data_IF_370278951751
#
_entry.id   IF_370278951751
#
_cell.length_a   1.000
_cell.length_b   1.000
_cell.length_c   1.000
_cell.angle_alpha   90.00
_cell.angle_beta   90.00
_cell.angle_gamma   90.00
#
_symmetry.space_group_name_H-M   'P 1'
#
loop_
_entity.id
_entity.type
_entity.pdbx_description
1 polymer ?
#
# COMPACT_ATOMS: atom_id res chain seq x y z
N UNK A 1 -5.78 -15.11 12.41
CA UNK A 1 -4.76 -13.99 11.50
C UNK A 1 -4.86 -12.29 10.97
N UNK A 2 -4.42 -11.49 11.40
CA UNK A 2 -4.11 -10.44 11.10
C UNK A 2 -4.42 -10.09 9.68
N UNK A 3 -4.77 -9.30 9.45
CA UNK A 3 -4.80 -8.58 7.68
C UNK A 3 -4.30 -7.40 7.53
N UNK A 4 -2.90 -6.98 7.11
CA UNK A 4 -2.34 -5.92 6.84
C UNK A 4 -2.86 -4.93 4.92
N UNK A 5 -2.96 -4.09 4.97
CA UNK A 5 -3.97 -3.39 3.14
C UNK A 5 -2.78 -2.22 3.46
N UNK A 6 -1.70 -2.56 2.51
CA UNK A 6 -0.70 -1.98 2.57
C UNK A 6 0.02 -1.04 1.38
N UNK A 7 0.31 -0.19 1.16
CA UNK A 7 0.31 0.57 -0.12
C UNK A 7 1.85 1.16 0.37
N UNK A 8 2.95 1.57 -0.98
CA UNK A 8 4.24 2.12 -0.46
C UNK A 8 4.12 3.39 -1.89
N UNK A 9 4.89 4.92 -1.80
CA UNK A 9 5.86 5.45 -2.65
C UNK A 9 6.97 5.02 -2.11
N UNK A 10 8.04 5.32 -3.49
CA UNK A 10 9.37 5.20 -3.17
C UNK A 10 10.08 6.12 -4.37
N UNK A 11 11.30 6.16 -4.15
CA UNK A 11 11.76 6.65 -5.12
C UNK A 11 12.46 6.61 -6.72
N UNK A 12 11.56 5.70 -6.81
CA UNK A 12 11.44 5.16 -8.32
C UNK A 12 10.94 4.01 -8.79
N UNK A 13 11.12 3.18 -9.80
CA UNK A 13 10.89 1.55 -10.07
C UNK A 13 11.87 0.50 -9.87
N UNK A 14 12.99 0.78 -9.60
CA UNK A 14 14.06 0.22 -9.27
C UNK A 14 14.21 0.20 -7.43
N UNK A 15 15.00 -0.86 -7.29
CA UNK A 15 14.93 -0.99 -5.72
C UNK A 15 15.94 0.15 -5.03
N UNK A 16 15.50 1.38 -4.93
CA UNK A 16 15.63 2.84 -4.20
C UNK A 16 15.51 2.20 -2.62
N UNK A 17 14.60 3.98 -2.02
CA UNK A 17 14.11 3.57 -0.71
C UNK A 17 12.57 4.16 -0.83
N UNK A 18 11.83 3.66 0.23
CA UNK A 18 10.78 3.72 0.79
C UNK A 18 10.33 5.15 1.18
N UNK A 19 9.69 6.30 0.37
CA UNK A 19 9.83 7.60 1.14
C UNK A 19 8.18 7.79 1.10
N UNK A 20 7.32 7.10 1.39
CA UNK A 20 6.24 6.79 1.96
C UNK A 20 5.67 4.98 2.23
N UNK A 21 5.16 4.71 3.36
CA UNK A 21 4.82 3.63 3.79
C UNK A 21 3.50 3.93 4.89
N UNK A 22 2.66 3.19 4.07
CA UNK A 22 1.01 3.34 4.98
C UNK A 22 0.54 1.83 4.94
N UNK A 23 -0.19 1.26 5.88
CA UNK A 23 -0.69 0.71 5.85
C UNK A 23 -2.15 0.64 7.43
N UNK A 24 -3.22 -0.75 6.74
CA UNK A 24 -3.80 -0.30 7.71
C UNK A 24 -3.83 -2.24 8.48
N UNK A 25 -4.06 -2.16 9.55
CA UNK A 25 -3.77 -3.38 10.25
C UNK A 25 -5.45 -3.83 10.53
N UNK A 26 -6.16 -5.16 10.21
CA UNK A 26 -7.55 -5.58 10.61
C UNK A 26 -6.94 -6.60 11.43
N UNK A 27 -7.42 -6.47 12.80
CA UNK A 27 -7.09 -7.58 13.64
C UNK A 27 -8.56 -8.81 13.36
N UNK A 28 -8.39 -10.02 14.55
CA UNK A 28 -9.59 -10.82 13.93
C UNK A 28 -10.74 -10.30 14.55
N UNK A 29 -11.19 -9.16 15.46
CA UNK A 29 -12.04 -9.04 15.59
C UNK A 29 -12.79 -7.41 15.23
N UNK A 30 -12.00 -7.07 14.16
CA UNK A 30 -12.25 -6.06 12.87
C UNK A 30 -12.05 -4.60 13.72
N UNK A 31 -11.44 -4.61 14.78
CA UNK A 31 -10.53 -3.55 15.51
C UNK A 31 -9.29 -3.39 14.01
N UNK A 32 -9.36 -1.94 13.72
CA UNK A 32 -8.43 -1.16 13.01
C UNK A 32 -7.53 -0.60 13.49
N UNK A 33 -5.82 -0.74 12.90
CA UNK A 33 -4.84 0.13 13.29
C UNK A 33 -4.13 0.61 12.08
N UNK A 34 -3.95 2.22 12.05
CA UNK A 34 -3.58 2.41 10.96
C UNK A 34 -2.29 3.39 11.17
N UNK A 35 -1.18 3.11 10.62
CA UNK A 35 0.08 3.28 10.31
C UNK A 35 0.88 4.21 9.06
N UNK A 36 1.46 5.74 8.89
CA UNK A 36 1.74 6.74 7.87
C UNK A 36 3.44 6.41 8.50
N UNK A 37 4.16 6.23 7.42
CA UNK A 37 5.59 7.01 7.54
C UNK A 37 6.16 7.42 6.39
N UNK A 38 6.29 8.73 6.57
CA UNK A 38 7.21 9.51 5.53
C UNK A 38 9.11 9.07 6.12
N UNK A 39 9.48 9.17 4.88
CA UNK A 39 11.00 8.57 5.14
C UNK A 39 11.84 9.88 4.74
N UNK A 40 12.99 10.21 5.04
CA UNK A 40 13.89 11.14 4.81
C UNK A 40 14.41 10.31 3.33
N UNK A 41 14.67 10.81 2.27
CA UNK A 41 16.19 10.40 1.27
C UNK A 41 16.58 11.62 0.68
N UNK A 42 17.82 11.32 0.27
CA UNK A 42 18.60 11.98 -0.92
C UNK A 42 18.06 12.14 -2.20
N UNK A 43 17.45 11.53 -2.51
CA UNK A 43 17.26 11.52 -4.08
C UNK A 43 15.81 10.75 -4.44
N UNK A 44 15.07 11.35 -5.43
CA UNK A 44 13.83 10.82 -6.33
C UNK A 44 14.01 11.46 -7.29
N UNK A 45 13.38 10.02 -8.15
CA UNK A 45 13.24 9.97 -9.30
C UNK A 45 12.32 11.27 -10.36
N UNK A 46 12.59 11.78 -11.19
CA UNK A 46 11.96 12.92 -11.59
C UNK A 46 9.98 12.26 -11.88
N UNK A 47 9.79 10.97 -12.47
CA UNK A 47 8.91 10.32 -12.84
C UNK A 47 8.38 9.88 -11.55
N UNK A 48 9.27 9.41 -10.18
CA UNK A 48 8.56 9.33 -9.62
C UNK A 48 7.86 10.37 -8.45
N UNK A 49 8.40 11.61 -8.72
CA UNK A 49 8.42 12.71 -7.72
C UNK A 49 6.96 12.84 -8.53
N UNK A 50 6.86 12.96 -10.19
CA UNK A 50 5.72 13.61 -10.91
C UNK A 50 4.29 12.69 -10.18
N UNK A 51 4.33 11.72 -9.72
CA UNK A 51 3.47 10.41 -9.55
C UNK A 51 3.06 10.93 -8.02
N UNK A 52 3.92 10.95 -6.98
CA UNK A 52 3.25 11.28 -5.76
C UNK A 52 3.21 12.42 -5.20
N UNK A 53 4.08 13.35 -5.89
CA UNK A 53 3.81 14.91 -5.88
C UNK A 53 5.52 15.40 -4.49
N UNK A 54 5.87 14.47 -4.22
CA UNK A 54 6.97 14.43 -2.80
C UNK A 54 8.13 14.65 -3.53
N UNK A 55 8.96 16.01 -3.84
CA UNK A 55 9.96 16.56 -3.80
C UNK A 55 10.96 15.89 -2.41
N UNK A 56 12.35 15.68 -2.77
CA UNK A 56 13.70 15.36 -1.16
C UNK A 56 13.28 16.70 -0.20
N UNK A 57 12.85 17.95 -0.89
CA UNK A 57 12.47 18.65 -0.11
C UNK A 57 11.25 18.56 1.08
N UNK A 58 10.27 18.69 0.42
CA UNK A 58 8.69 17.94 1.05
C UNK A 58 8.96 16.80 1.42
N UNK A 59 9.84 15.60 2.06
CA UNK A 59 9.41 14.27 2.05
C UNK A 59 10.69 14.88 3.42
N UNK A 60 11.84 15.65 3.57
CA UNK A 60 12.54 16.24 4.90
C UNK A 60 11.68 17.01 5.57
N UNK A 61 10.44 18.06 5.48
CA UNK A 61 9.72 18.40 6.46
C UNK A 61 8.62 17.35 6.95
N UNK A 62 7.99 16.24 6.06
CA UNK A 62 7.37 15.36 6.43
C UNK A 62 7.61 14.14 7.48
N UNK A 63 8.85 13.71 7.05
CA UNK A 63 9.61 13.11 7.59
C UNK A 63 10.18 13.08 8.90
N UNK A 64 10.45 14.54 9.20
CA UNK A 64 11.05 15.01 10.08
C UNK A 64 12.45 14.56 10.36
N UNK A 65 13.07 14.03 9.22
CA UNK A 65 14.46 13.64 9.13
C UNK A 65 14.81 12.17 9.16
N UNK A 66 13.39 11.27 9.69
CA UNK A 66 13.36 9.55 10.10
C UNK A 66 13.66 9.03 8.30
N UNK A 67 14.59 7.94 9.00
CA UNK A 67 14.73 7.72 8.24
C UNK A 67 14.19 6.13 7.65
N UNK A 68 13.36 5.50 7.05
CA UNK A 68 13.12 3.66 7.19
C UNK A 68 13.76 3.03 8.52
N UNK A 69 15.12 2.85 8.44
CA UNK A 69 15.85 2.18 9.90
C UNK A 69 15.09 2.56 11.01
N UNK A 70 14.45 3.90 11.40
CA UNK A 70 13.27 4.29 12.60
C UNK A 70 12.73 3.76 12.70
N UNK A 71 11.67 3.14 11.64
CA UNK A 71 10.34 2.70 11.43
C UNK A 71 10.76 0.97 11.54
N UNK A 72 11.71 0.31 11.30
CA UNK A 72 12.02 -1.11 11.32
C UNK A 72 11.03 -1.85 11.76
N UNK A 73 11.62 -1.72 13.41
CA UNK A 73 11.08 -2.44 14.33
C UNK A 73 9.41 -2.65 14.61
N UNK A 74 8.89 -1.04 14.37
CA UNK A 74 7.42 -1.35 14.29
C UNK A 74 6.96 -2.13 12.88
N UNK A 75 7.49 -1.28 11.69
CA UNK A 75 7.16 -2.44 10.78
C UNK A 75 7.44 -3.79 10.65
N UNK A 76 8.28 -4.59 11.59
CA UNK A 76 8.86 -5.82 11.50
C UNK A 76 7.59 -6.67 12.54
N UNK A 77 7.31 -5.66 13.61
CA UNK A 77 6.51 -6.20 14.81
C UNK A 77 4.84 -6.24 14.33
N UNK A 78 4.56 -5.31 13.09
CA UNK A 78 2.98 -5.13 12.70
C UNK A 78 2.68 -6.08 11.75
N UNK A 79 3.81 -5.89 10.81
CA UNK A 79 3.74 -7.50 9.85
C UNK A 79 4.09 -8.88 10.18
N UNK A 80 4.31 -8.93 11.58
CA UNK A 80 4.86 -10.56 11.82
C UNK A 80 3.30 -10.99 11.32
N UNK A 81 3.82 -12.42 11.25
CA UNK A 81 2.24 -13.22 11.42
C UNK A 81 0.93 -12.92 10.75
N UNK A 82 1.56 -11.86 9.68
CA UNK A 82 -0.08 -11.57 9.20
C UNK A 82 -0.04 -11.66 7.56
N UNK A 83 -1.26 -11.69 7.09
CA UNK A 83 -1.37 -11.57 5.56
C UNK A 83 -1.65 -10.40 5.18
N UNK A 84 -0.50 -9.91 4.10
CA UNK A 84 -0.31 -8.90 4.06
C UNK A 84 -0.63 -8.82 1.78
N UNK A 85 -1.74 -7.89 2.18
CA UNK A 85 -2.57 -7.49 1.07
C UNK A 85 -2.35 -6.12 0.42
N UNK A 86 -1.47 -5.83 -0.78
CA UNK A 86 -1.71 -5.06 -1.94
C UNK A 86 -2.60 -4.86 -3.00
N UNK A 87 -2.25 -3.70 -3.82
CA UNK A 87 -2.50 -3.61 -5.13
C UNK A 87 -1.39 -3.69 -6.11
N UNK A 88 -0.72 -4.73 -6.72
CA UNK A 88 1.03 -5.02 -7.10
C UNK A 88 1.97 -5.61 -5.88
N UNK A 89 1.48 -6.82 -5.40
CA UNK A 89 2.65 -7.15 -4.19
C UNK A 89 4.06 -7.25 -4.67
N UNK A 90 4.51 -7.78 -6.03
CA UNK A 90 5.84 -7.79 -6.44
C UNK A 90 6.37 -6.25 -5.94
N UNK A 91 5.67 -5.34 -6.04
CA UNK A 91 6.67 -4.28 -6.47
C UNK A 91 6.28 -4.11 -4.93
N UNK A 92 5.52 -3.84 -3.42
CA UNK A 92 5.48 -3.14 -2.43
C UNK A 92 6.68 -3.94 -1.52
N UNK A 93 6.32 -5.02 -1.84
CA UNK A 93 7.50 -6.13 -1.20
C UNK A 93 9.02 -6.28 -1.39
N UNK A 94 8.92 -6.07 -2.74
CA UNK A 94 10.71 -6.06 -3.12
C UNK A 94 11.39 -4.99 -2.38
N UNK A 95 10.63 -3.57 -2.35
CA UNK A 95 10.95 -2.57 -1.74
C UNK A 95 10.95 -2.58 -0.16
N UNK A 96 10.08 -3.30 0.27
CA UNK A 96 10.15 -3.60 1.83
C UNK A 96 11.09 -4.64 2.22
N UNK A 97 11.38 -5.47 1.54
CA UNK A 97 12.52 -6.34 1.82
C UNK A 97 13.74 -6.20 1.44
N UNK A 98 14.12 -4.93 0.68
CA UNK A 98 15.39 -4.36 0.51
C UNK A 98 15.22 -3.37 1.55
N UNK A 99 14.44 -2.64 2.35
CA UNK A 99 14.58 -1.87 3.31
C UNK A 99 14.65 -2.62 4.71
N UNK A 100 14.10 -3.89 4.64
CA UNK A 100 14.38 -4.67 6.05
C UNK A 100 15.81 -5.57 5.96
N UNK A 101 16.43 -5.34 4.82
CA UNK A 101 17.98 -6.24 4.03
C UNK A 101 18.74 -5.48 4.94
N UNK A 102 18.22 -4.32 4.46
CA UNK A 102 19.46 -3.09 5.20
C UNK A 102 19.58 -2.82 6.82
N UNK A 103 18.38 -2.89 7.35
CA UNK A 103 18.15 -2.92 8.48
C UNK A 103 18.42 -4.44 9.25
N UNK A 104 18.86 -5.14 8.58
CA UNK A 104 19.22 -6.97 9.13
C UNK A 104 18.16 -7.00 9.58
N UNK A 105 16.72 -7.41 8.84
CA UNK A 105 15.58 -7.91 9.15
C UNK A 105 15.04 -8.76 7.75
N UNK A 106 14.86 -9.81 7.85
CA UNK A 106 13.88 -10.72 7.20
C UNK A 106 12.49 -10.23 7.16
N UNK A 107 12.16 -10.96 5.80
CA UNK A 107 10.72 -10.31 5.77
C UNK A 107 9.52 -11.00 6.54
N UNK A 108 8.59 -10.26 7.37
CA UNK A 108 8.18 -10.59 8.63
C UNK A 108 6.60 -11.57 8.53
N UNK A 109 6.08 -11.29 7.13
CA UNK A 109 4.66 -11.70 7.27
C UNK A 109 4.33 -13.29 6.57
N UNK A 110 3.53 -14.16 7.15
CA UNK A 110 3.01 -15.10 7.43
C UNK A 110 2.80 -15.15 5.28
N UNK A 111 2.18 -14.42 4.59
CA UNK A 111 1.33 -14.28 3.39
C UNK A 111 1.20 -13.40 2.58
N UNK A 112 1.16 -13.53 1.80
CA UNK A 112 0.96 -12.41 0.70
C UNK A 112 -0.08 -12.66 -0.09
N UNK A 113 -1.18 -11.51 -0.82
CA UNK A 113 -2.20 -11.58 -1.55
C UNK A 113 -2.17 -10.38 -2.15
N UNK A 114 -2.06 -10.54 -3.78
CA UNK A 114 -2.32 -9.76 -4.87
C UNK A 114 -3.59 -9.22 -5.28
N UNK A 115 -4.05 -7.93 -4.82
CA UNK A 115 -5.51 -7.80 -5.70
C UNK A 115 -5.37 -7.65 -7.49
N UNK A 116 -4.20 -6.85 -7.75
CA UNK A 116 -3.87 -6.94 -8.90
C UNK A 116 -3.83 -7.87 -9.84
N UNK A 117 -3.27 -8.88 -9.41
CA UNK A 117 -3.24 -10.50 -10.33
C UNK A 117 -4.35 -11.08 -9.76
N UNK A 118 -5.14 -11.52 -8.72
CA UNK A 118 -6.49 -11.84 -8.35
C UNK A 118 -7.21 -11.22 -9.09
N UNK A 119 -7.84 -9.86 -9.80
CA UNK A 119 -8.61 -10.12 -10.41
C UNK A 119 -8.44 -9.47 -11.61
N UNK A 120 -6.90 -10.05 -12.43
CA UNK A 120 -6.80 -9.90 -13.62
C UNK A 120 -7.47 -10.47 -14.57
N UNK A 121 -8.08 -11.95 -14.42
CA UNK A 121 -8.77 -12.87 -15.00
C UNK A 121 -10.53 -12.47 -15.04
N UNK A 122 -10.60 -11.75 -13.42
CA UNK A 122 -12.37 -11.59 -13.27
C UNK A 122 -12.77 -10.17 -13.91
N UNK A 123 -11.76 -9.40 -14.06
CA UNK A 123 -11.81 -8.26 -14.52
C UNK A 123 -11.90 -8.27 -16.36
N UNK A 124 -10.96 -9.02 -16.59
CA UNK A 124 -10.68 -9.08 -18.13
C UNK A 124 -10.48 -7.96 -19.18
N UNK A 125 -10.02 -7.11 -18.57
CA UNK A 125 -9.65 -5.97 -19.37
C UNK A 125 -9.08 -6.00 -20.25
N UNK A 126 -8.88 -5.52 -21.79
CA UNK A 126 -8.40 -5.91 -22.86
C UNK A 126 -7.16 -5.59 -22.82
N UNK A 127 -6.00 -6.15 -23.05
CA UNK A 127 -4.21 -5.57 -23.40
C UNK A 127 -3.91 -6.27 -24.34
N UNK A 128 -3.01 -6.01 -24.74
CA UNK A 128 -2.30 -6.15 -26.21
C UNK A 128 -2.28 -7.71 -26.31
N UNK A 129 -1.94 -8.66 -25.68
CA UNK A 129 -1.64 -9.70 -25.25
C UNK A 129 -2.19 -11.00 -24.33
N UNK A 130 -3.66 -10.98 -24.32
CA UNK A 130 -4.36 -11.20 -23.38
C UNK A 130 -5.11 -10.00 -22.36
N UNK A 131 -5.41 -10.68 -21.20
CA UNK A 131 -5.83 -9.38 -20.38
C UNK A 131 -4.94 -8.68 -19.27
N UNK A 132 -4.95 -7.33 -19.50
CA UNK A 132 -4.09 -6.37 -18.89
C UNK A 132 -4.08 -6.28 -17.38
N UNK A 133 -3.29 -6.18 -16.96
CA UNK A 133 -3.14 -6.36 -14.98
C UNK A 133 -4.12 -4.75 -14.70
N UNK A 134 -5.29 -4.62 -14.33
CA UNK A 134 -6.16 -3.35 -13.56
C UNK A 134 -5.19 -2.99 -12.97
N UNK A 135 -5.18 -1.39 -13.21
CA UNK A 135 -4.96 -0.23 -11.82
C UNK A 135 -6.20 -0.20 -10.91
N UNK A 136 -5.30 0.20 -9.85
CA UNK A 136 -6.31 0.45 -8.75
C UNK A 136 -7.65 0.95 -8.71
N UNK A 137 -8.02 1.88 -9.02
CA UNK A 137 -9.05 2.84 -9.84
C UNK A 137 -10.51 1.96 -10.72
N UNK A 138 -9.41 0.80 -11.58
CA UNK A 138 -10.18 0.20 -12.88
C UNK A 138 -10.85 -0.94 -11.41
N UNK A 139 -10.40 -1.13 -10.28
CA UNK A 139 -10.79 -2.31 -9.44
C UNK A 139 -11.79 -1.54 -8.82
N UNK A 140 -11.45 -0.44 -8.29
CA UNK A 140 -12.33 0.24 -7.42
C UNK A 140 -14.09 0.98 -8.02
N UNK A 141 -13.94 0.60 -9.60
CA UNK A 141 -15.06 1.09 -10.28
C UNK A 141 -15.76 -0.58 -10.55
N UNK A 142 -14.78 -1.50 -10.54
CA UNK A 142 -15.55 -2.85 -11.15
C UNK A 142 -16.21 -3.02 -9.60
N UNK A 143 -16.06 -2.82 -8.40
CA UNK A 143 -16.30 -2.82 -7.32
C UNK A 143 -17.03 -2.13 -6.62
N UNK A 144 -17.68 -0.96 -7.39
CA UNK A 144 -18.87 0.01 -7.10
C UNK A 144 -17.80 0.72 -5.83
N UNK A 145 -16.67 0.82 -5.27
CA UNK A 145 -16.04 1.77 -4.24
C UNK A 145 -15.69 3.08 -5.00
N UNK A 146 -16.69 4.08 -4.36
CA UNK A 146 -16.32 5.29 -4.78
C UNK A 146 -15.09 5.83 -3.92
N UNK A 147 -14.49 6.72 -4.79
CA UNK A 147 -12.72 7.36 -4.26
C UNK A 147 -13.84 8.29 -3.26
N UNK A 148 -14.86 8.89 -3.08
CA UNK A 148 -15.27 9.47 -1.80
C UNK A 148 -14.85 9.26 -0.38
N UNK A 149 -15.93 7.63 -0.71
CA UNK A 149 -15.60 7.06 0.45
C UNK A 149 -14.84 6.50 1.08
N UNK A 150 -13.68 6.17 -0.24
CA UNK A 150 -12.02 5.80 0.55
C UNK A 150 -11.67 6.96 1.23
N UNK A 151 -11.83 7.96 0.69
CA UNK A 151 -11.17 9.52 1.02
C UNK A 151 -11.61 9.52 2.23
N UNK A 152 -12.84 9.46 2.25
CA UNK A 152 -13.65 9.40 3.86
C UNK A 152 -12.63 8.94 4.96
N UNK A 153 -13.07 7.24 4.44
CA UNK A 153 -12.33 6.50 5.68
C UNK A 153 -10.95 6.78 5.88
N UNK A 154 -10.06 7.60 4.65
CA UNK A 154 -8.43 7.15 4.97
C UNK A 154 -8.55 8.63 5.95
N UNK A 155 -9.32 9.36 6.18
CA UNK A 155 -9.32 10.49 7.19
C UNK A 155 -9.64 10.54 8.16
N UNK A 156 -10.64 9.13 8.20
CA UNK A 156 -11.35 8.64 9.52
C UNK A 156 -9.87 7.54 10.59
N UNK A 157 -9.37 6.55 9.56
CA UNK A 157 -8.08 6.24 9.84
C UNK A 157 -6.69 6.87 9.80
N UNK A 158 -6.54 7.66 9.18
CA UNK A 158 -5.12 8.48 9.37
C UNK A 158 -5.35 10.01 10.04
N UNK A 159 -6.36 10.43 10.21
CA UNK A 159 -6.60 11.64 11.34
C UNK A 159 -5.99 12.57 10.33
N UNK A 160 -6.24 12.89 9.01
CA UNK A 160 -5.67 13.43 7.98
C UNK A 160 -6.86 14.06 7.17
N UNK A 161 -6.86 15.57 6.46
CA UNK A 161 -7.93 16.01 6.23
C UNK A 161 -7.42 15.82 4.25
N UNK A 162 -6.90 15.65 3.96
CA UNK A 162 -6.32 15.70 2.30
C UNK A 162 -5.20 14.39 2.24
N UNK A 163 -6.39 13.53 1.30
CA UNK A 163 -5.69 12.47 0.62
C UNK A 163 -5.95 11.79 -0.68
N UNK A 164 -5.35 11.83 -1.77
CA UNK A 164 -5.82 11.13 -3.16
C UNK A 164 -5.22 10.33 -3.71
N UNK A 165 -5.78 9.60 -5.07
CA UNK A 165 -4.50 8.79 -5.57
C UNK A 165 -2.80 9.24 -5.76
N UNK A 166 -2.13 8.10 -5.23
CA UNK A 166 -0.76 8.39 -5.54
C UNK A 166 -0.26 9.12 -3.85
N UNK A 167 -1.06 8.83 -2.82
CA UNK A 167 -0.57 9.15 -1.39
C UNK A 167 -1.16 7.45 -0.84
N UNK A 168 -0.22 6.65 -0.46
CA UNK A 168 0.18 5.55 0.08
C UNK A 168 -1.36 4.96 1.14
N UNK A 169 -1.81 6.58 1.80
CA UNK A 169 -3.15 6.34 2.72
C UNK A 169 -3.99 6.06 1.98
N UNK A 170 -3.96 6.81 0.85
CA UNK A 170 -5.63 6.94 0.26
C UNK A 170 -5.46 5.30 -0.46
N UNK A 171 -4.35 5.22 -1.00
CA UNK A 171 -4.13 3.97 -1.96
C UNK A 171 -4.56 2.32 -1.10
N UNK A 172 -3.56 2.34 0.24
CA UNK A 172 -3.98 1.40 0.93
C UNK A 172 -5.50 1.40 1.72
N UNK A 173 -5.87 2.10 1.92
CA UNK A 173 -7.75 1.91 1.98
C UNK A 173 -8.29 1.81 0.82
N UNK A 174 -8.40 2.46 -0.25
CA UNK A 174 -8.50 2.04 -1.25
C UNK A 174 -8.32 0.13 -1.56
N UNK A 175 -7.28 -0.36 -1.21
CA UNK A 175 -7.36 -1.81 -1.55
C UNK A 175 -7.92 -2.78 -0.28
N UNK A 176 -8.20 -1.83 0.97
CA UNK A 176 -8.64 -2.39 2.03
C UNK A 176 -10.46 -2.49 1.93
N UNK A 177 -10.89 -1.33 1.23
CA UNK A 177 -12.58 -0.96 0.49
C UNK A 177 -13.06 -2.15 -0.52
N UNK A 178 -11.67 -2.04 -1.24
CA UNK A 178 -12.05 -3.04 -2.55
C UNK A 178 -11.88 -4.52 -2.19
N UNK A 179 -11.14 -5.07 -1.13
CA UNK A 179 -11.26 -6.59 -1.05
C UNK A 179 -12.39 -6.44 0.30
N UNK A 180 -12.82 -6.21 0.81
CA UNK A 180 -13.86 -5.66 2.14
C UNK A 180 -15.61 -5.69 1.21
N UNK A 181 -15.52 -4.89 0.38
CA UNK A 181 -16.74 -4.93 -1.60
C UNK A 181 -16.65 -6.44 -1.84
N UNK A 182 -15.69 -7.02 -2.48
CA UNK A 182 -15.35 -8.78 -2.55
C UNK A 182 -15.67 -9.35 -1.85
N UNK A 183 -15.22 -9.10 -0.81
CA UNK A 183 -16.04 -10.27 0.06
C UNK A 183 -17.12 -10.20 0.48
N UNK A 184 -18.35 -9.09 0.49
CA UNK A 184 -19.12 -8.90 0.78
C UNK A 184 -20.37 -9.46 -0.57
N UNK A 185 -19.52 -8.94 -1.86
CA UNK A 185 -19.93 -9.80 -2.80
C UNK A 185 -19.61 -11.59 -3.54
N UNK A 186 -18.89 -12.09 -2.23
CA UNK A 186 -19.07 -13.31 -1.81
C UNK A 186 -17.90 -13.73 -2.80
N UNK A 187 -17.25 -12.85 -3.53
CA UNK A 187 -15.93 -13.34 -4.63
C UNK A 187 -14.43 -14.30 -3.78
N UNK A 188 -14.17 -15.34 -4.00
CA UNK A 188 -13.05 -16.34 -3.31
C UNK A 188 -12.21 -14.81 -3.25
N UNK A 189 -11.68 -14.79 -1.85
CA UNK A 189 -10.74 -14.29 -1.47
C UNK A 189 -10.18 -15.23 -0.31
N UNK A 190 -8.49 -14.79 0.05
CA UNK A 190 -8.01 -15.66 1.23
C UNK A 190 -8.39 -14.95 2.19
N UNK A 191 -8.71 -15.96 3.51
CA UNK A 191 -9.21 -15.64 4.75
C UNK A 191 -8.10 -15.36 6.00
#
# INVERSE_FOLDING_TARGET
VKTVFLDTETTGFKPGNIVQLSYVIVGEQKESVARNFWFSVDYVEPEAERVHGMSVKVLRELSRGRVFADASDTVTHDLSNSLVVTHNVEFDRLFLETELQRCQRAWPARETFCTMQHFTPILQLPGNYGYKWPRLDELMRYLHVPAEDVQQRARQLFGTDAVGAHDARFDCTAVLECYQAAVAAGLPLPR
#
